data_IF_475208522138
#
_entry.id   IF_475208522138
#
_cell.length_a   1.000
_cell.length_b   1.000
_cell.length_c   1.000
_cell.angle_alpha   90.00
_cell.angle_beta   90.00
_cell.angle_gamma   90.00
#
_symmetry.space_group_name_H-M   'P 1'
#
loop_
_entity.id
_entity.type
_entity.pdbx_description
1 polymer ?
#
# COMPACT_ATOMS: atom_id res chain seq x y z
N UNK A 1 -0.71 -21.00 9.96
CA UNK A 1 -0.07 -21.89 9.29
C UNK A 1 1.33 -21.00 9.27
N UNK A 2 2.13 -21.48 10.31
CA UNK A 2 3.42 -20.55 10.04
C UNK A 2 4.52 -20.47 8.92
N UNK A 3 5.00 -19.98 8.13
CA UNK A 3 5.89 -20.09 7.23
C UNK A 3 7.59 -19.79 7.90
N UNK A 4 8.20 -20.64 7.39
CA UNK A 4 9.96 -20.94 7.82
C UNK A 4 10.53 -19.93 7.29
N UNK A 5 11.44 -18.99 7.79
CA UNK A 5 12.46 -17.80 8.00
C UNK A 5 13.08 -18.04 6.48
N UNK A 6 12.95 -19.50 5.85
CA UNK A 6 13.57 -20.13 4.78
C UNK A 6 13.14 -20.11 3.11
N UNK A 7 11.44 -19.74 3.80
CA UNK A 7 10.68 -19.37 2.69
C UNK A 7 11.10 -17.95 2.46
N UNK A 8 11.14 -17.38 3.08
CA UNK A 8 11.16 -15.55 2.88
C UNK A 8 12.56 -15.56 2.15
N UNK A 9 12.08 -14.61 0.63
CA UNK A 9 13.35 -14.46 -0.27
C UNK A 9 13.50 -12.62 -0.45
N UNK A 10 14.62 -12.44 -0.18
CA UNK A 10 14.68 -10.71 -0.65
C UNK A 10 14.99 -10.54 -1.45
N UNK A 11 13.89 -9.60 -1.92
CA UNK A 11 13.75 -8.94 -3.22
C UNK A 11 14.68 -7.66 -2.77
N UNK A 12 14.69 -6.95 -1.49
CA UNK A 12 15.55 -5.88 -1.48
C UNK A 12 16.24 -5.74 -0.37
N UNK A 13 16.89 -4.74 -0.28
CA UNK A 13 18.14 -3.99 0.76
C UNK A 13 16.98 -4.32 2.13
N UNK A 14 17.26 -4.64 3.61
CA UNK A 14 16.41 -4.12 4.48
C UNK A 14 16.22 -2.47 4.52
N UNK A 15 15.10 -2.32 5.18
CA UNK A 15 14.90 -0.60 5.16
C UNK A 15 15.02 0.01 3.95
N UNK A 16 15.20 -0.58 2.75
CA UNK A 16 15.72 0.56 1.27
C UNK A 16 14.13 1.35 0.83
N UNK A 17 13.12 0.37 1.29
CA UNK A 17 11.85 0.93 0.86
C UNK A 17 10.98 1.90 1.72
N UNK A 18 11.18 3.01 2.03
CA UNK A 18 10.59 3.39 3.30
C UNK A 18 9.43 3.73 3.03
N UNK A 19 8.69 3.50 4.16
CA UNK A 19 7.07 3.43 4.48
C UNK A 19 6.46 4.52 4.64
N UNK A 20 5.56 5.16 4.41
CA UNK A 20 4.69 6.38 4.53
C UNK A 20 4.16 6.02 5.39
N UNK A 21 4.74 7.06 6.99
CA UNK A 21 3.48 7.01 8.55
C UNK A 21 3.57 8.13 8.70
N UNK A 22 3.48 9.48 8.13
CA UNK A 22 3.01 10.67 8.27
C UNK A 22 2.59 11.13 6.94
N UNK A 23 1.26 10.78 6.37
CA UNK A 23 0.40 10.90 4.88
C UNK A 23 0.08 12.64 5.02
N UNK A 24 0.68 13.16 4.39
CA UNK A 24 -0.10 14.26 3.85
C UNK A 24 -1.07 14.42 2.54
N UNK A 25 -2.11 15.19 2.59
CA UNK A 25 -3.09 15.34 1.72
C UNK A 25 -3.52 16.22 1.15
N UNK A 26 -3.66 16.76 -0.39
CA UNK A 26 -4.47 17.84 -0.72
C UNK A 26 -5.66 16.81 -2.18
N UNK A 27 -6.42 18.41 -2.34
CA UNK A 27 -7.36 18.03 -3.48
C UNK A 27 -7.06 17.75 -4.70
N UNK A 28 -5.97 18.13 -5.20
CA UNK A 28 -4.78 17.11 -5.90
C UNK A 28 -3.31 16.97 -5.74
N UNK A 29 -2.83 17.00 -6.74
CA UNK A 29 -1.43 17.73 -6.86
C UNK A 29 -0.91 19.22 -7.37
N UNK A 30 -1.63 20.22 -7.52
CA UNK A 30 -1.84 21.33 -8.11
C UNK A 30 -0.64 22.51 -6.47
N UNK A 31 0.38 22.23 -6.97
CA UNK A 31 1.14 23.36 -5.87
C UNK A 31 2.19 22.21 -5.85
N UNK A 32 1.89 21.23 -5.82
CA UNK A 32 3.49 20.00 -5.08
C UNK A 32 4.35 20.54 -5.52
N UNK A 33 5.32 20.90 -5.42
CA UNK A 33 6.74 21.02 -5.48
C UNK A 33 7.66 20.56 -4.46
N UNK A 34 8.59 19.69 -5.07
CA UNK A 34 9.51 18.25 -4.84
C UNK A 34 11.04 19.05 -4.95
N UNK A 35 11.91 19.47 -4.03
CA UNK A 35 13.66 20.10 -4.16
C UNK A 35 14.08 18.70 -4.20
N UNK A 36 14.69 18.31 -5.44
CA UNK A 36 15.65 17.42 -5.80
C UNK A 36 17.27 17.61 -5.83
N UNK A 37 17.69 16.63 -5.06
CA UNK A 37 18.67 16.94 -4.88
C UNK A 37 19.61 15.60 -5.27
N UNK A 38 20.32 15.20 -6.78
CA UNK A 38 20.96 13.79 -7.24
C UNK A 38 21.66 13.80 -7.58
N UNK A 39 22.31 12.88 -8.57
CA UNK A 39 23.59 12.91 -9.41
C UNK A 39 23.10 13.45 -10.32
N UNK A 40 22.75 14.24 -10.97
CA UNK A 40 22.16 15.84 -12.21
C UNK A 40 22.07 16.80 -11.74
N UNK A 41 21.91 16.67 -10.14
CA UNK A 41 22.03 18.51 -9.83
C UNK A 41 21.02 18.46 -8.77
N UNK A 42 20.69 20.22 -8.62
CA UNK A 42 19.17 20.22 -7.86
C UNK A 42 18.63 20.83 -8.56
N UNK A 43 16.99 20.47 -8.98
CA UNK A 43 16.31 21.04 -9.14
C UNK A 43 14.91 20.72 -7.96
N UNK A 44 13.94 21.59 -8.68
CA UNK A 44 12.44 21.60 -8.01
C UNK A 44 11.38 20.81 -9.16
N UNK A 45 10.83 19.78 -8.77
CA UNK A 45 10.38 18.41 -9.16
C UNK A 45 9.04 19.33 -8.82
N UNK A 46 7.94 18.89 -9.91
CA UNK A 46 6.07 19.89 -9.74
C UNK A 46 5.23 18.62 -10.63
N UNK A 47 5.48 17.48 -9.71
CA UNK A 47 4.69 16.13 -10.11
C UNK A 47 3.31 16.76 -10.38
N UNK A 48 2.69 16.31 -11.41
CA UNK A 48 1.25 16.25 -11.68
C UNK A 48 0.71 14.83 -11.18
N UNK A 49 -0.82 14.93 -11.07
CA UNK A 49 -1.49 13.23 -11.26
C UNK A 49 -2.18 13.44 -12.55
N UNK A 50 -1.80 13.11 -13.61
CA UNK A 50 -2.50 13.15 -14.42
C UNK A 50 -4.03 12.09 -14.84
N UNK A 51 -5.09 12.36 -15.55
CA UNK A 51 -6.65 11.90 -15.45
C UNK A 51 -6.12 10.19 -15.37
N UNK A 52 -5.47 9.48 -16.72
CA UNK A 52 -5.07 8.22 -16.42
C UNK A 52 -4.01 7.60 -15.14
N UNK A 53 -3.43 8.75 -14.47
CA UNK A 53 -2.84 8.06 -13.29
C UNK A 53 -3.87 7.29 -12.71
N UNK A 54 -2.94 6.24 -12.04
CA UNK A 54 -4.16 5.29 -10.71
C UNK A 54 -4.19 5.75 -9.08
N UNK A 55 -5.27 5.50 -9.19
CA UNK A 55 -5.34 5.46 -7.29
C UNK A 55 -5.75 4.79 -6.94
N UNK A 56 -5.76 4.07 -5.52
CA UNK A 56 -6.47 2.78 -5.01
C UNK A 56 -7.31 3.60 -3.74
N UNK A 57 -8.18 4.54 -4.14
CA UNK A 57 -9.78 4.60 -3.75
C UNK A 57 -10.71 4.07 -2.65
N UNK A 58 -10.45 4.74 -1.25
CA UNK A 58 -11.03 4.52 0.04
C UNK A 58 -11.92 5.32 0.18
N UNK A 59 -13.56 4.64 0.15
CA UNK A 59 -14.81 5.42 0.71
C UNK A 59 -14.80 4.99 2.46
N UNK A 60 -15.23 6.06 3.10
CA UNK A 60 -15.86 5.48 4.40
C UNK A 60 -16.48 7.19 5.23
N UNK A 61 -17.48 6.35 5.56
CA UNK A 61 -18.35 7.75 6.46
C UNK A 61 -19.02 8.87 5.35
N UNK A 62 -18.86 8.59 4.03
CA UNK A 62 -19.09 9.40 3.20
C UNK A 62 -17.97 10.31 2.64
N UNK A 63 -16.68 10.35 3.39
CA UNK A 63 -15.37 10.92 2.77
C UNK A 63 -14.76 10.05 1.99
N UNK A 64 -13.64 10.51 1.09
CA UNK A 64 -13.45 9.22 0.19
C UNK A 64 -11.50 10.01 0.21
N UNK A 65 -10.59 9.16 0.15
CA UNK A 65 -9.39 9.42 -0.22
C UNK A 65 -8.43 8.55 -0.92
N UNK A 66 -7.87 9.07 -1.81
CA UNK A 66 -7.02 8.20 -3.03
C UNK A 66 -5.82 8.21 -2.75
N UNK A 67 -4.94 6.82 -3.27
CA UNK A 67 -3.59 6.69 -2.42
C UNK A 67 -3.16 6.70 -4.01
N UNK A 68 -2.38 7.43 -4.83
CA UNK A 68 -1.82 7.72 -6.16
C UNK A 68 -0.75 5.76 -6.27
N UNK A 69 -0.77 4.97 -7.15
CA UNK A 69 -0.04 4.11 -7.80
C UNK A 69 1.63 4.22 -7.72
N UNK A 70 1.40 5.80 -8.29
CA UNK A 70 3.03 6.27 -8.68
C UNK A 70 3.74 6.64 -7.12
N UNK A 71 2.82 7.07 -6.24
CA UNK A 71 3.35 7.01 -4.47
C UNK A 71 3.61 5.29 -4.18
N UNK A 72 2.37 4.34 -4.31
CA UNK A 72 2.77 3.44 -3.81
C UNK A 72 3.97 2.29 -4.59
N UNK A 73 4.00 2.43 -5.47
CA UNK A 73 4.92 1.70 -6.50
C UNK A 73 6.32 1.77 -5.92
N UNK A 74 6.79 3.12 -4.95
CA UNK A 74 7.61 3.38 -4.86
C UNK A 74 7.52 3.28 -3.43
N UNK A 75 6.69 3.20 -2.27
CA UNK A 75 6.71 3.43 -0.99
C UNK A 75 5.79 1.71 -0.16
N UNK A 76 5.07 1.27 -0.80
CA UNK A 76 4.64 -0.37 -1.01
C UNK A 76 3.80 -0.21 0.04
N UNK A 77 3.88 0.57 1.62
CA UNK A 77 3.08 0.96 2.32
C UNK A 77 2.60 2.44 2.76
N UNK A 78 1.43 2.52 3.38
CA UNK A 78 1.17 3.67 3.51
C UNK A 78 0.48 3.69 5.38
N UNK A 79 0.82 4.41 6.04
CA UNK A 79 -0.14 4.07 7.47
C UNK A 79 -0.73 5.27 7.89
N UNK A 80 -2.00 5.24 7.40
CA UNK A 80 -2.87 5.92 7.10
C UNK A 80 -3.63 6.14 8.86
N UNK A 81 -4.37 7.56 8.74
CA UNK A 81 -5.39 7.80 9.80
C UNK A 81 -7.01 7.85 9.72
N UNK A 82 -7.15 7.58 7.97
CA UNK A 82 -8.36 7.87 7.89
C UNK A 82 -9.44 7.51 8.44
N UNK A 83 -9.94 7.78 8.76
CA UNK A 83 -11.64 7.37 9.82
C UNK A 83 -10.86 5.95 10.46
N UNK A 84 -9.71 5.91 11.42
CA UNK A 84 -9.13 4.60 12.23
C UNK A 84 -7.65 4.56 11.29
N UNK A 85 -7.41 3.97 11.66
CA UNK A 85 -6.24 2.86 11.79
C UNK A 85 -6.03 2.05 10.37
N UNK A 86 -5.67 3.16 9.20
CA UNK A 86 -5.70 2.21 7.87
C UNK A 86 -4.63 2.23 7.51
N UNK A 87 -4.35 0.44 6.65
CA UNK A 87 -2.86 0.44 6.13
C UNK A 87 -3.40 0.30 4.63
N UNK A 88 -2.65 1.05 3.96
CA UNK A 88 -2.95 0.73 2.46
C UNK A 88 -1.21 -0.02 1.71
N UNK A 89 -1.77 -1.02 1.15
CA UNK A 89 -0.64 -1.62 0.72
C UNK A 89 -0.57 -1.87 -0.64
N UNK A 90 0.54 -1.91 -1.64
CA UNK A 90 0.89 -2.22 -2.38
C UNK A 90 1.51 -3.31 -3.21
N UNK A 91 1.56 -4.15 -3.86
CA UNK A 91 3.12 -5.26 -4.27
C UNK A 91 3.47 -4.68 -5.87
N UNK A 92 4.57 -4.26 -6.25
CA UNK A 92 4.74 -3.37 -8.06
C UNK A 92 4.52 -4.80 -8.62
N UNK A 93 5.54 -5.69 -7.80
CA UNK A 93 6.13 -6.95 -8.49
C UNK A 93 4.88 -7.57 -8.97
N UNK A 94 3.66 -7.83 -7.89
CA UNK A 94 2.37 -8.69 -8.13
C UNK A 94 1.48 -8.00 -8.64
N UNK A 95 1.37 -6.22 -8.85
CA UNK A 95 0.12 -5.80 -9.35
C UNK A 95 -0.81 -6.00 -8.25
N UNK A 96 -0.49 -6.08 -6.98
CA UNK A 96 -1.58 -6.30 -6.40
C UNK A 96 -1.55 -5.37 -5.36
N UNK A 97 -2.78 -5.06 -4.10
CA UNK A 97 -2.79 -4.40 -3.17
C UNK A 97 -3.82 -4.79 -2.00
N UNK A 98 -3.46 -4.40 -0.76
CA UNK A 98 -4.26 -4.46 0.24
C UNK A 98 -5.11 -3.42 0.91
N UNK A 99 -5.93 -3.19 1.83
CA UNK A 99 -6.25 -1.92 2.62
C UNK A 99 -7.15 -2.37 3.72
N UNK A 100 -6.15 -2.28 4.66
CA UNK A 100 -6.70 -2.98 6.17
C UNK A 100 -6.68 -2.13 7.34
N UNK A 101 -7.30 -3.04 8.24
CA UNK A 101 -6.90 -2.06 9.87
C UNK A 101 -5.99 -2.29 10.05
N UNK A 102 -4.75 -1.17 10.41
CA UNK A 102 -3.32 -1.77 11.51
C UNK A 102 -3.79 -1.69 12.72
N UNK A 103 -4.65 -2.59 12.82
CA UNK A 103 -4.71 -2.40 14.59
C UNK A 103 -4.43 -3.81 15.10
N UNK A 104 -3.39 -4.34 15.96
CA UNK A 104 -2.79 -5.36 16.04
C UNK A 104 -2.44 -5.68 17.97
N UNK A 105 -3.06 -6.44 18.54
CA UNK A 105 -3.29 -6.70 20.04
C UNK A 105 -4.74 -5.43 20.76
N UNK A 106 -5.12 -5.07 19.66
CA UNK A 106 -6.29 -4.14 20.17
C UNK A 106 -5.75 -2.64 19.71
N UNK A 107 -4.71 -2.32 19.78
CA UNK A 107 -3.91 -0.86 19.41
C UNK A 107 -3.19 -0.93 17.98
N UNK A 108 -3.62 0.67 17.50
CA UNK A 108 -3.27 0.34 16.36
C UNK A 108 -1.57 0.52 16.07
N UNK A 109 -0.75 -0.12 15.27
CA UNK A 109 0.75 -0.12 15.10
C UNK A 109 0.68 0.80 13.52
N UNK A 110 2.06 0.72 13.16
CA UNK A 110 2.83 1.02 12.23
C UNK A 110 3.72 -0.04 11.52
N UNK A 111 3.19 -0.09 10.01
CA UNK A 111 3.89 -1.32 9.44
C UNK A 111 5.13 -0.27 8.31
N UNK A 112 5.93 -1.32 8.51
CA UNK A 112 7.29 -0.97 7.50
C UNK A 112 7.07 -2.16 6.43
N UNK A 113 7.98 -1.52 5.07
CA UNK A 113 8.50 -2.93 4.10
C UNK A 113 9.90 -3.50 4.66
N UNK A 114 9.46 -4.49 4.61
CA UNK A 114 10.90 -5.74 4.80
C UNK A 114 11.76 -6.30 4.05
N UNK A 115 11.20 -5.91 2.92
CA UNK A 115 12.25 -6.10 1.02
C UNK A 115 11.90 -7.45 1.11
N UNK A 116 11.17 -8.15 1.95
CA UNK A 116 11.42 -9.50 2.24
C UNK A 116 9.89 -10.39 0.72
N UNK A 117 9.64 -11.47 0.28
CA UNK A 117 8.88 -11.87 -0.56
C UNK A 117 8.42 -13.34 -0.26
N UNK A 118 7.01 -13.45 0.06
CA UNK A 118 6.68 -14.89 0.04
C UNK A 118 5.42 -14.88 -0.94
N UNK A 119 5.38 -16.49 -1.58
CA UNK A 119 4.88 -16.92 -2.41
C UNK A 119 3.32 -17.60 -1.84
N UNK A 120 1.91 -17.12 -1.54
CA UNK A 120 1.24 -17.70 -0.94
C UNK A 120 1.17 -19.38 -2.13
N UNK A 121 -0.08 -20.36 -1.65
CA UNK A 121 -0.22 -21.50 -2.29
C UNK A 121 -0.98 -20.70 -2.89
N UNK A 122 -1.21 -21.04 -4.83
CA UNK A 122 -2.09 -20.42 -5.71
C UNK A 122 -3.66 -20.15 -5.19
N UNK A 123 -4.28 -21.78 -4.81
CA UNK A 123 -5.65 -21.34 -4.09
C UNK A 123 -5.97 -20.53 -2.97
N UNK A 124 -5.05 -19.91 -2.26
CA UNK A 124 -5.30 -18.74 -1.45
C UNK A 124 -5.09 -17.50 -1.83
N UNK A 125 -4.38 -17.45 -3.06
CA UNK A 125 -4.45 -15.74 -3.45
C UNK A 125 -5.79 -15.89 -4.27
N UNK A 126 -6.18 -17.08 -5.14
CA UNK A 126 -7.52 -17.07 -6.08
C UNK A 126 -8.53 -16.78 -4.87
N UNK A 127 -8.43 -17.72 -3.69
CA UNK A 127 -9.80 -17.47 -2.74
C UNK A 127 -9.79 -15.71 -2.47
N UNK A 128 -8.76 -15.47 -2.00
CA UNK A 128 -8.81 -14.05 -1.61
C UNK A 128 -9.01 -12.79 -2.56
N UNK A 129 -8.74 -13.62 -3.64
CA UNK A 129 -9.57 -12.32 -4.86
C UNK A 129 -10.81 -12.79 -5.01
N UNK A 130 -11.82 -13.55 -4.84
CA UNK A 130 -13.06 -14.24 -4.66
C UNK A 130 -13.79 -13.98 -3.65
N UNK A 131 -13.23 -13.31 -2.52
CA UNK A 131 -13.55 -12.41 -1.54
C UNK A 131 -14.03 -10.72 -2.14
N UNK A 132 -13.07 -10.54 -2.24
CA UNK A 132 -13.15 -9.11 -2.87
C UNK A 132 -12.13 -8.32 -2.19
N UNK A 133 -11.11 -9.20 -1.05
CA UNK A 133 -10.22 -9.09 -0.40
C UNK A 133 -8.98 -8.11 -0.58
N UNK A 134 -8.77 -9.07 -1.78
CA UNK A 134 -7.48 -8.30 -2.44
C UNK A 134 -7.90 -7.64 -4.17
N UNK A 135 -7.09 -6.77 -4.26
CA UNK A 135 -7.55 -6.07 -5.76
C UNK A 135 -5.79 -6.45 -6.49
N UNK A 136 -5.97 -6.81 -7.92
CA UNK A 136 -5.23 -6.69 -8.57
C UNK A 136 -5.11 -5.09 -9.42
N UNK A 137 -4.24 -4.88 -9.60
CA UNK A 137 -4.05 -2.91 -10.44
C UNK A 137 -2.26 -2.90 -10.95
N UNK A 138 -2.33 -2.47 -12.40
CA UNK A 138 -1.28 -2.10 -13.06
C UNK A 138 -1.30 -0.49 -13.37
N UNK A 139 -0.36 -0.24 -14.14
CA UNK A 139 -0.49 1.20 -14.51
C UNK A 139 -1.58 1.05 -15.79
N UNK A 140 -1.83 0.23 -16.43
CA UNK A 140 -2.24 -0.12 -17.61
C UNK A 140 -3.78 -0.91 -17.72
N UNK A 141 -4.21 -1.34 -16.89
CA UNK A 141 -5.20 -2.20 -16.58
C UNK A 141 -5.94 -2.28 -15.09
N UNK A 142 -6.96 -1.92 -15.06
CA UNK A 142 -7.70 -1.90 -13.43
C UNK A 142 -7.93 -3.07 -13.06
N UNK A 143 -8.52 -3.69 -13.56
CA UNK A 143 -8.90 -5.09 -13.55
C UNK A 143 -7.97 -6.37 -13.68
N UNK A 144 -7.15 -5.71 -13.71
CA UNK A 144 -5.57 -6.84 -13.73
C UNK A 144 -5.46 -7.88 -12.87
N UNK A 145 -5.11 -8.97 -13.50
CA UNK A 145 -5.58 -10.27 -12.56
C UNK A 145 -4.74 -10.04 -11.23
N UNK A 146 -4.71 -10.49 -10.26
CA UNK A 146 -4.04 -10.94 -9.16
C UNK A 146 -2.57 -11.43 -9.55
N UNK A 147 -1.48 -11.40 -9.05
CA UNK A 147 -0.36 -12.15 -9.24
C UNK A 147 0.06 -12.15 -7.88
N UNK A 148 0.43 -13.74 -8.13
CA UNK A 148 0.85 -14.52 -6.70
C UNK A 148 2.30 -14.56 -6.60
N UNK A 149 3.02 -13.85 -7.41
CA UNK A 149 4.57 -14.29 -7.93
C UNK A 149 5.54 -13.35 -6.42
N UNK A 150 5.79 -14.38 -5.79
CA UNK A 150 6.45 -13.37 -4.15
C UNK A 150 5.76 -12.17 -3.86
N UNK A 151 4.73 -12.41 -2.99
CA UNK A 151 3.86 -11.29 -2.52
C UNK A 151 4.87 -10.37 -1.60
N UNK A 152 4.60 -9.23 -1.65
CA UNK A 152 5.36 -8.40 -0.57
C UNK A 152 5.15 -8.74 0.78
N UNK A 153 5.81 -8.91 2.00
CA UNK A 153 6.05 -9.23 3.33
C UNK A 153 5.97 -8.03 4.49
N UNK A 154 5.49 -7.47 4.96
CA UNK A 154 5.37 -5.77 5.88
C UNK A 154 5.76 -6.66 7.26
N UNK A 155 6.42 -5.37 8.09
CA UNK A 155 6.39 -5.78 9.71
C UNK A 155 5.47 -4.86 10.32
N UNK A 156 4.61 -5.36 11.33
CA UNK A 156 4.53 -4.34 12.26
C UNK A 156 5.56 -4.22 13.29
N UNK A 157 5.38 -3.00 14.14
CA UNK A 157 6.37 -1.85 15.06
C UNK A 157 6.11 -2.90 16.12
N UNK A 158 4.92 -2.75 16.76
CA UNK A 158 4.50 -3.53 17.89
C UNK A 158 5.17 -4.46 18.28
N UNK A 159 4.72 -5.62 17.80
CA UNK A 159 5.56 -7.10 17.79
C UNK A 159 6.15 -7.55 17.21
N UNK A 160 6.37 -6.93 15.94
CA UNK A 160 7.51 -7.04 14.93
C UNK A 160 7.72 -8.59 14.12
N UNK A 161 5.77 -9.26 13.47
CA UNK A 161 5.70 -10.40 13.15
C UNK A 161 6.08 -9.99 11.67
N UNK A 162 5.96 -10.77 11.31
CA UNK A 162 5.84 -10.57 9.46
C UNK A 162 4.69 -11.29 9.02
N UNK A 163 3.91 -10.19 7.87
CA UNK A 163 2.91 -10.19 7.52
C UNK A 163 2.71 -10.67 6.26
N UNK A 164 1.80 -11.87 5.70
CA UNK A 164 1.66 -11.39 3.99
C UNK A 164 0.63 -10.32 3.88
N UNK A 165 0.89 -9.25 2.82
CA UNK A 165 0.33 -8.58 2.55
C UNK A 165 -0.84 -9.24 1.74
N UNK A 166 -1.03 -10.13 0.71
CA UNK A 166 -2.23 -10.32 0.17
C UNK A 166 -3.02 -10.84 1.05
N UNK A 167 -2.24 -11.72 2.12
CA UNK A 167 -3.52 -12.50 2.43
C UNK A 167 -4.13 -11.85 4.01
N UNK A 168 -2.96 -10.05 4.10
CA UNK A 168 -3.76 -9.50 5.46
C UNK A 168 -3.32 -10.74 6.80
N UNK A 169 -2.24 -11.60 6.84
CA UNK A 169 -2.30 -12.36 7.70
C UNK A 169 -0.53 -12.36 8.27
N UNK A 170 -0.49 -12.98 9.38
CA UNK A 170 0.61 -13.20 10.21
C UNK A 170 1.69 -14.68 9.40
N UNK A 171 2.39 -14.57 9.30
CA UNK A 171 2.89 -15.79 8.30
C UNK A 171 4.26 -16.07 8.70
N UNK A 172 5.01 -15.46 9.75
CA UNK A 172 6.11 -15.40 10.42
C UNK A 172 6.40 -14.64 11.69
N UNK A 173 6.64 -15.21 13.02
CA UNK A 173 6.86 -14.76 14.40
C UNK A 173 5.72 -14.30 15.23
N UNK A 174 5.74 -13.73 16.29
CA UNK A 174 5.27 -13.61 17.39
C UNK A 174 3.64 -13.97 17.59
N UNK A 175 2.78 -13.47 16.21
CA UNK A 175 1.57 -13.30 16.40
C UNK A 175 0.90 -14.14 14.80
N UNK A 176 1.87 -15.10 14.58
CA UNK A 176 1.57 -16.02 13.69
C UNK A 176 0.28 -16.73 13.78
N UNK A 177 -0.24 -16.36 12.04
CA UNK A 177 -1.84 -16.91 12.14
C UNK A 177 -2.60 -15.64 12.57
N UNK A 178 -2.58 -14.65 13.26
CA UNK A 178 -3.78 -13.40 12.89
C UNK A 178 -3.62 -13.00 12.12
N UNK A 179 -4.99 -12.12 11.62
CA UNK A 179 -5.35 -11.19 10.94
C UNK A 179 -6.02 -10.11 10.66
N UNK A 180 -5.85 -8.87 9.50
CA UNK A 180 -5.95 -7.56 9.88
C UNK A 180 -7.33 -7.63 9.70
N UNK A 181 -8.64 -6.82 9.79
CA UNK A 181 -9.51 -6.60 9.08
C UNK A 181 -9.74 -5.82 7.77
N UNK A 182 -9.94 -6.81 6.47
CA UNK A 182 -9.71 -6.11 5.60
C UNK A 182 -10.72 -4.85 5.00
N UNK A 183 -10.56 -3.75 4.21
CA UNK A 183 -11.38 -2.76 4.40
C UNK A 183 -11.67 -2.78 2.67
N UNK A 184 -12.78 -2.36 2.67
CA UNK A 184 -13.67 -1.98 0.69
C UNK A 184 -12.45 -0.94 0.04
N UNK A 185 -12.00 -1.46 -1.05
CA UNK A 185 -10.90 -0.36 -1.76
C UNK A 185 -11.82 -0.55 -3.51
N UNK A 186 -11.45 0.73 -4.20
CA UNK A 186 -11.47 0.44 -5.50
C UNK A 186 -9.92 1.26 -6.29
N UNK A 187 -9.93 0.58 -7.15
CA UNK A 187 -8.64 0.52 -8.14
C UNK A 187 -9.22 1.59 -9.17
N UNK A 188 -9.03 2.83 -9.46
CA UNK A 188 -9.73 3.40 -10.81
C UNK A 188 -7.93 4.38 -11.30
N UNK A 189 -8.49 4.81 -12.61
CA UNK A 189 -8.17 6.13 -12.99
C UNK A 189 -8.26 7.23 -12.00
N UNK A 190 -7.26 8.25 -12.21
CA UNK A 190 -7.92 9.46 -11.00
C UNK A 190 -9.17 9.92 -11.77
N UNK A 191 -9.14 10.13 -13.17
CA UNK A 191 -10.52 11.02 -14.06
C UNK A 191 -11.87 10.08 -12.93
N UNK A 192 -11.44 9.04 -13.43
CA UNK A 192 -12.68 8.10 -12.94
C UNK A 192 -13.48 8.13 -11.58
N UNK A 193 -12.32 8.33 -10.70
CA UNK A 193 -12.38 8.57 -9.07
C UNK A 193 -12.94 9.67 -8.60
N UNK A 194 -12.26 10.90 -9.10
CA UNK A 194 -12.59 11.99 -8.84
C UNK A 194 -13.90 12.66 -9.79
N UNK A 195 -14.16 12.37 -10.63
CA UNK A 195 -15.53 12.51 -11.33
C UNK A 195 -16.74 11.55 -10.47
N UNK A 196 -16.43 10.56 -9.32
CA UNK A 196 -17.39 9.79 -8.72
C UNK A 196 -17.49 10.33 -6.89
N UNK A 197 -16.32 11.26 -6.90
CA UNK A 197 -15.94 11.63 -5.26
C UNK A 197 -15.23 12.84 -5.45
N UNK A 198 -15.81 13.70 -5.76
CA UNK A 198 -15.71 15.23 -6.13
C UNK A 198 -14.54 16.37 -5.34
N UNK A 199 -15.33 15.55 -4.02
CA UNK A 199 -14.68 15.99 -2.69
C UNK A 199 -13.18 15.18 -1.83
N UNK A 200 -12.47 14.57 -2.69
CA UNK A 200 -11.72 13.08 -2.23
C UNK A 200 -10.18 14.09 -2.14
N UNK A 201 -9.54 13.56 -1.04
CA UNK A 201 -8.29 13.82 -0.55
C UNK A 201 -7.65 12.53 -1.12
N UNK A 202 -6.11 13.45 -2.37
CA UNK A 202 -5.07 12.64 -2.59
C UNK A 202 -4.01 12.60 -1.83
N UNK A 203 -3.60 11.36 -1.61
CA UNK A 203 -2.00 11.33 -1.11
C UNK A 203 -1.16 12.24 -1.63
N UNK A 204 -0.18 12.98 -0.92
CA UNK A 204 0.80 14.35 -1.53
C UNK A 204 2.18 13.41 -1.24
N UNK A 205 3.42 13.15 -2.24
CA UNK A 205 4.53 12.60 -2.36
C UNK A 205 5.06 13.35 -1.23
N UNK A 206 6.34 12.12 -0.80
CA UNK A 206 7.37 13.26 -0.08
C UNK A 206 8.22 14.14 -0.83
N UNK A 207 8.68 15.29 -0.11
CA UNK A 207 8.85 15.50 1.34
C UNK A 207 7.73 15.47 2.50
N UNK A 208 6.52 16.17 1.50
CA UNK A 208 5.17 16.72 2.16
C UNK A 208 4.57 15.43 3.04
N UNK A 209 4.78 14.22 2.45
CA UNK A 209 4.00 13.04 3.33
C UNK A 209 5.18 12.46 3.82
N UNK A 210 5.19 12.02 5.14
CA UNK A 210 6.65 12.17 6.39
C UNK A 210 6.96 10.37 6.02
N UNK A 211 8.15 10.01 5.57
CA UNK A 211 8.86 8.49 5.74
C UNK A 211 9.90 8.02 6.62
N UNK A 212 9.76 6.46 6.96
CA UNK A 212 10.50 6.43 7.73
C UNK A 212 12.02 5.03 7.44
#
# INVERSE_FOLDING_TARGET
MPVPGAELERGALRDAIPAITDPAFGADWSGVAVEVNDEFGEYTATPRLADGDRVVGVERDGRARAYPLRILVWHEVVNDSFDGPLLVTYCPICRSGVVAERVVDGEPTAFGVTGLLWQPPGVRAAARNQSGDAFGASSDDPDAPLRNSGNLVVRDKATGSYWSQLLARVICGPRTGDELAIRASTVATWEEWRTSHSTTDVLVPPPHSGTL
#
